data_IF_749394821890
#
_entry.id   IF_749394821890
#
_cell.length_a   1.000
_cell.length_b   1.000
_cell.length_c   1.000
_cell.angle_alpha   90.00
_cell.angle_beta   90.00
_cell.angle_gamma   90.00
#
_symmetry.space_group_name_H-M   'P 1'
#
loop_
_entity.id
_entity.type
_entity.pdbx_description
1 polymer ?
#
# COMPACT_ATOMS: atom_id res chain seq x y z
N UNK A 1 32.54 -5.00 -38.51
CA UNK A 1 31.45 -4.23 -38.67
C UNK A 1 30.83 -3.57 -37.77
N UNK A 2 31.64 -1.83 -38.13
CA UNK A 2 31.70 -0.94 -37.06
C UNK A 2 30.18 -0.80 -36.90
N UNK A 3 29.18 -0.47 -35.51
CA UNK A 3 27.96 0.00 -35.47
C UNK A 3 28.38 1.50 -35.61
N UNK A 4 27.61 2.04 -36.89
CA UNK A 4 27.13 3.45 -36.91
C UNK A 4 26.30 3.85 -35.91
N UNK A 5 27.38 4.66 -35.44
CA UNK A 5 26.55 5.63 -33.92
C UNK A 5 25.38 6.54 -34.12
N UNK A 6 24.59 5.99 -34.12
CA UNK A 6 23.51 6.67 -34.72
C UNK A 6 23.23 8.27 -34.29
N UNK A 7 23.58 9.35 -34.75
CA UNK A 7 23.68 10.47 -34.42
C UNK A 7 22.19 11.43 -33.55
N UNK A 8 20.97 9.92 -33.40
CA UNK A 8 20.38 10.54 -32.81
C UNK A 8 19.97 9.69 -31.17
N UNK A 9 21.20 8.78 -31.00
CA UNK A 9 21.72 8.35 -29.87
C UNK A 9 21.74 9.00 -28.61
N UNK A 10 21.99 10.32 -28.78
CA UNK A 10 21.43 10.97 -27.78
C UNK A 10 20.71 11.53 -26.86
N UNK A 11 19.48 11.97 -28.28
CA UNK A 11 18.08 12.58 -28.50
C UNK A 11 17.24 10.88 -27.82
N UNK A 12 17.54 10.11 -28.45
CA UNK A 12 16.87 9.29 -27.88
C UNK A 12 16.84 8.09 -26.51
N UNK A 13 18.16 9.05 -25.86
CA UNK A 13 18.06 8.00 -24.66
C UNK A 13 17.52 9.29 -23.52
N UNK A 14 17.81 10.15 -24.10
CA UNK A 14 17.12 11.94 -22.98
C UNK A 14 15.63 11.16 -22.84
N UNK A 15 14.80 10.55 -24.78
CA UNK A 15 13.45 10.01 -24.06
C UNK A 15 13.23 9.02 -23.47
N UNK A 16 14.01 8.23 -23.26
CA UNK A 16 13.76 6.71 -22.93
C UNK A 16 14.87 6.82 -20.97
N UNK A 17 15.36 7.39 -20.64
CA UNK A 17 16.02 7.89 -19.44
C UNK A 17 14.98 8.67 -18.28
N UNK A 18 14.85 8.40 -17.54
CA UNK A 18 13.82 8.51 -16.38
C UNK A 18 14.01 10.42 -16.38
N UNK A 19 12.92 10.57 -16.06
CA UNK A 19 12.78 12.04 -15.55
C UNK A 19 11.54 12.35 -15.20
N UNK A 20 11.86 13.33 -14.27
CA UNK A 20 10.23 13.86 -13.62
C UNK A 20 9.10 14.12 -14.05
N UNK A 21 9.60 15.12 -15.21
CA UNK A 21 8.18 15.31 -16.00
C UNK A 21 7.26 13.94 -16.72
N UNK A 22 8.10 13.04 -17.03
CA UNK A 22 8.07 11.90 -17.80
C UNK A 22 7.29 10.77 -16.91
N UNK A 23 7.98 10.93 -15.60
CA UNK A 23 7.03 10.13 -14.55
C UNK A 23 5.73 10.78 -13.81
N UNK A 24 6.01 12.06 -13.97
CA UNK A 24 4.33 13.26 -13.64
C UNK A 24 3.05 12.19 -14.24
N UNK A 25 3.76 12.64 -15.85
CA UNK A 25 2.61 12.28 -17.14
C UNK A 25 2.38 10.86 -16.66
N UNK A 26 3.12 10.07 -16.79
CA UNK A 26 2.82 8.23 -16.25
C UNK A 26 2.03 8.03 -15.29
N UNK A 27 2.29 9.59 -14.02
CA UNK A 27 1.70 8.76 -12.67
C UNK A 27 -0.02 9.37 -13.48
N UNK A 28 -0.16 10.36 -13.95
CA UNK A 28 -1.46 11.11 -14.54
C UNK A 28 -2.11 10.34 -14.93
N UNK A 29 -1.66 9.21 -16.14
CA UNK A 29 -2.51 8.51 -16.80
C UNK A 29 -3.04 7.13 -16.16
N UNK A 30 -2.30 6.60 -15.29
CA UNK A 30 -2.69 5.52 -13.84
C UNK A 30 -3.73 5.79 -13.21
N UNK A 31 -3.51 7.20 -12.76
CA UNK A 31 -4.82 7.61 -12.00
C UNK A 31 -5.66 8.32 -12.84
N UNK A 32 -7.29 7.41 -12.67
CA UNK A 32 -8.42 8.43 -13.02
C UNK A 32 -8.41 9.62 -13.05
N UNK A 33 -9.02 10.97 -14.10
CA UNK A 33 -9.23 11.80 -14.30
C UNK A 33 -9.61 13.03 -12.96
N UNK A 34 -10.85 12.18 -12.35
CA UNK A 34 -12.02 12.41 -11.74
C UNK A 34 -11.07 12.75 -10.39
N UNK A 35 -9.82 11.98 -10.28
CA UNK A 35 -8.69 12.13 -8.83
C UNK A 35 -7.69 13.55 -9.27
N UNK A 36 -7.68 13.74 -10.17
CA UNK A 36 -6.36 14.43 -10.56
C UNK A 36 -6.54 15.87 -9.93
N UNK A 37 -8.02 16.12 -9.48
CA UNK A 37 -7.98 17.57 -9.07
C UNK A 37 -7.48 17.53 -7.33
N UNK A 38 -7.40 16.20 -6.73
CA UNK A 38 -7.40 16.21 -5.30
C UNK A 38 -5.78 15.48 -5.55
N UNK A 39 -5.54 14.95 -6.12
CA UNK A 39 -4.33 14.34 -6.68
C UNK A 39 -2.88 14.97 -7.26
N UNK A 40 -3.29 16.21 -7.28
CA UNK A 40 -1.94 17.00 -8.08
C UNK A 40 -0.65 16.59 -7.06
N UNK A 41 -0.70 16.87 -6.35
CA UNK A 41 0.73 16.73 -5.44
C UNK A 41 1.09 15.27 -5.06
N UNK A 42 0.12 14.41 -5.23
CA UNK A 42 0.72 13.30 -4.78
C UNK A 42 1.12 12.59 -6.82
N UNK A 43 1.16 13.52 -7.60
CA UNK A 43 1.72 13.19 -8.88
C UNK A 43 3.25 13.20 -9.03
N UNK A 44 3.99 13.97 -8.04
CA UNK A 44 5.45 13.81 -8.03
C UNK A 44 6.08 12.52 -7.76
N UNK A 45 6.81 12.58 -8.04
CA UNK A 45 7.55 11.26 -7.44
C UNK A 45 8.04 11.43 -5.90
N UNK A 46 7.88 10.76 -5.29
CA UNK A 46 7.82 10.81 -3.63
C UNK A 46 9.38 9.96 -3.53
N UNK A 47 10.55 10.52 -3.23
CA UNK A 47 11.25 9.86 -2.99
C UNK A 47 12.39 8.70 -4.10
N UNK A 48 12.39 9.13 -5.11
CA UNK A 48 13.20 8.58 -5.93
C UNK A 48 14.11 7.98 -6.25
N UNK A 49 14.06 6.26 -6.78
CA UNK A 49 15.82 5.56 -6.44
C UNK A 49 15.81 5.05 -7.99
N UNK A 50 16.55 5.33 -8.65
CA UNK A 50 16.95 5.38 -9.96
C UNK A 50 17.81 4.06 -10.43
N UNK A 51 17.14 3.34 -10.91
CA UNK A 51 17.87 2.26 -11.29
C UNK A 51 19.46 2.44 -12.22
N UNK A 52 20.92 1.90 -11.74
CA UNK A 52 21.73 2.35 -12.37
C UNK A 52 22.13 1.68 -14.29
N UNK A 53 21.18 1.12 -14.40
CA UNK A 53 21.07 0.26 -15.86
C UNK A 53 20.37 1.02 -16.99
N UNK A 54 20.85 1.40 -18.24
CA UNK A 54 20.08 2.26 -18.98
C UNK A 54 18.78 1.44 -20.05
N UNK A 55 17.83 1.88 -20.25
CA UNK A 55 17.22 3.19 -19.47
C UNK A 55 17.13 3.39 -18.36
N UNK A 56 17.34 4.18 -17.88
CA UNK A 56 17.01 4.43 -16.09
C UNK A 56 16.07 4.53 -15.58
N UNK A 57 15.28 4.31 -14.51
CA UNK A 57 14.07 4.39 -14.30
C UNK A 57 13.61 4.45 -12.78
N UNK A 58 12.82 4.87 -11.82
CA UNK A 58 12.64 4.92 -10.47
C UNK A 58 11.79 3.60 -10.54
N UNK A 59 12.76 2.72 -9.48
CA UNK A 59 12.45 1.61 -8.84
C UNK A 59 10.93 1.85 -7.80
N UNK A 60 11.22 2.99 -7.69
CA UNK A 60 10.05 3.34 -6.18
C UNK A 60 9.19 4.56 -6.45
N UNK A 61 8.39 3.69 -7.87
CA UNK A 61 7.27 5.21 -8.43
C UNK A 61 6.15 5.11 -7.96
N UNK A 62 5.87 3.41 -6.82
CA UNK A 62 5.09 3.52 -6.55
C UNK A 62 4.80 3.79 -4.63
N UNK A 63 5.57 4.66 -4.77
CA UNK A 63 5.74 5.02 -3.34
C UNK A 63 4.89 6.29 -3.48
N UNK A 64 4.03 6.55 -2.03
CA UNK A 64 3.20 7.62 -1.83
C UNK A 64 3.53 8.12 -0.50
N UNK A 65 2.70 9.34 0.07
CA UNK A 65 3.09 10.36 0.86
C UNK A 65 3.37 9.20 2.66
N UNK A 66 2.51 8.16 3.06
CA UNK A 66 1.79 7.93 3.95
C UNK A 66 3.08 6.64 3.92
N UNK A 67 3.16 5.94 3.01
CA UNK A 67 4.56 4.86 3.01
C UNK A 67 5.94 5.57 2.93
N UNK A 68 6.45 7.03 2.45
CA UNK A 68 7.52 7.68 2.64
C UNK A 68 7.66 8.24 4.25
N UNK A 69 6.31 8.42 4.76
CA UNK A 69 6.28 8.45 6.08
C UNK A 69 6.64 7.75 6.74
N UNK A 70 6.16 6.42 6.62
CA UNK A 70 6.08 5.29 7.54
C UNK A 70 7.79 4.44 7.58
N UNK A 71 8.19 4.29 6.03
CA UNK A 71 9.77 4.52 5.69
C UNK A 71 10.97 5.30 6.66
N UNK A 72 10.73 6.76 6.65
CA UNK A 72 11.17 7.70 7.15
C UNK A 72 11.11 7.37 8.66
N UNK A 73 10.01 7.22 9.73
CA UNK A 73 10.04 6.78 10.76
C UNK A 73 10.55 5.85 11.14
N UNK A 74 10.41 4.38 10.48
CA UNK A 74 11.24 3.03 10.72
C UNK A 74 12.67 3.21 10.64
N UNK A 75 13.41 4.20 9.83
CA UNK A 75 14.54 4.17 9.31
C UNK A 75 14.98 4.86 10.83
N UNK A 76 14.53 5.68 11.47
CA UNK A 76 14.35 6.55 12.45
C UNK A 76 14.43 5.61 13.87
N UNK A 77 13.63 4.89 14.03
CA UNK A 77 13.90 4.02 15.07
C UNK A 77 14.82 3.20 15.15
N UNK A 78 15.34 2.50 13.71
CA UNK A 78 15.80 1.51 13.48
C UNK A 78 17.74 2.25 14.13
N UNK A 79 17.50 3.30 13.54
CA UNK A 79 18.98 4.18 13.73
C UNK A 79 19.19 4.49 15.72
N UNK A 80 18.04 4.31 15.97
CA UNK A 80 17.96 4.51 17.72
C UNK A 80 18.23 3.22 18.00
N UNK A 81 17.18 2.37 18.22
CA UNK A 81 17.78 0.78 18.50
C UNK A 81 19.05 0.22 18.05
N UNK A 82 19.52 0.66 17.10
CA UNK A 82 20.93 0.34 16.62
C UNK A 82 22.01 0.79 17.37
N UNK A 83 21.84 2.21 17.95
CA UNK A 83 22.55 2.79 18.35
C UNK A 83 22.54 2.00 20.24
N UNK A 84 21.58 2.00 20.49
CA UNK A 84 21.01 1.02 21.40
C UNK A 84 22.02 -0.06 21.94
N UNK A 85 21.84 -0.98 20.88
CA UNK A 85 22.47 -1.87 21.01
C UNK A 85 24.07 -1.94 21.04
N UNK A 86 24.86 -1.04 19.85
CA UNK A 86 25.92 -0.40 19.96
C UNK A 86 26.81 0.03 21.58
N UNK A 87 25.92 1.00 21.97
CA UNK A 87 25.99 1.15 23.33
C UNK A 87 26.06 0.18 24.43
N UNK A 88 25.26 -1.05 24.28
CA UNK A 88 25.72 -2.25 25.33
C UNK A 88 26.09 -3.32 24.58
N UNK A 89 26.96 -3.27 23.86
CA UNK A 89 27.97 -4.17 23.04
C UNK A 89 29.61 -3.70 23.96
N UNK A 90 29.43 -2.15 24.12
CA UNK A 90 30.77 -1.26 24.64
C UNK A 90 30.42 -1.79 26.09
N UNK A 91 29.36 -1.70 26.92
CA UNK A 91 28.97 -1.86 28.10
C UNK A 91 29.95 -3.65 28.32
N UNK A 92 29.11 -4.14 27.74
CA UNK A 92 29.63 -5.78 27.62
C UNK A 92 31.12 -5.90 27.54
N UNK A 93 31.64 -4.97 26.65
CA UNK A 93 33.66 -4.96 26.34
C UNK A 93 34.12 -4.61 27.66
N UNK A 94 33.37 -3.48 28.30
CA UNK A 94 34.08 -2.81 28.84
C UNK A 94 33.74 -3.77 30.77
N UNK A 95 33.00 -4.73 30.65
CA UNK A 95 32.82 -5.94 31.57
C UNK A 95 31.11 -5.17 32.56
N UNK A 96 30.77 -4.13 32.20
CA UNK A 96 29.98 -3.38 32.82
C UNK A 96 28.64 -4.18 33.00
N UNK A 97 28.14 -5.29 32.17
CA UNK A 97 26.70 -6.15 32.32
C UNK A 97 28.14 -7.20 31.94
N UNK A 98 26.92 -8.38 31.93
CA UNK A 98 26.84 -9.62 31.87
C UNK A 98 27.04 -9.69 30.41
N UNK A 99 27.26 -11.16 29.34
CA UNK A 99 27.37 -10.86 28.65
C UNK A 99 26.10 -11.57 28.28
N UNK A 100 25.64 -10.84 27.07
CA UNK A 100 24.22 -11.37 26.40
C UNK A 100 24.59 -12.06 25.15
N UNK A 101 23.69 -13.38 24.72
CA UNK A 101 23.95 -14.01 23.39
C UNK A 101 23.81 -12.39 22.30
N UNK A 102 24.98 -12.25 21.01
CA UNK A 102 24.22 -11.19 20.53
C UNK A 102 23.41 -11.50 19.39
N UNK A 103 22.76 -12.65 19.35
CA UNK A 103 21.82 -13.37 18.54
C UNK A 103 20.59 -12.71 19.08
N UNK A 104 20.23 -12.61 20.71
CA UNK A 104 19.26 -12.39 21.38
C UNK A 104 18.89 -10.92 20.89
N UNK A 105 19.85 -10.12 21.00
CA UNK A 105 19.69 -8.18 20.78
C UNK A 105 19.57 -8.18 19.47
N UNK A 106 20.20 -8.73 18.64
CA UNK A 106 19.28 -8.94 16.96
C UNK A 106 18.26 -8.92 16.38
N UNK A 107 17.74 -10.76 16.91
CA UNK A 107 16.50 -10.77 16.77
C UNK A 107 15.74 -10.08 17.11
N UNK A 108 15.71 -9.84 18.80
CA UNK A 108 14.40 -8.97 19.54
C UNK A 108 14.34 -7.53 18.66
N UNK A 109 15.61 -6.71 17.95
CA UNK A 109 15.32 -5.61 16.80
C UNK A 109 14.57 -6.30 15.38
N UNK A 110 15.13 -7.12 14.96
CA UNK A 110 14.52 -7.75 13.68
C UNK A 110 12.86 -8.11 13.50
N UNK A 111 12.53 -8.74 14.50
CA UNK A 111 11.31 -9.17 14.92
C UNK A 111 10.22 -8.14 15.06
N UNK A 112 10.69 -6.91 15.33
CA UNK A 112 9.53 -5.68 15.17
C UNK A 112 8.60 -6.01 16.40
N UNK A 113 7.18 -5.48 16.27
CA UNK A 113 5.99 -5.08 16.23
C UNK A 113 4.63 -5.72 15.88
N UNK A 114 3.88 -6.21 16.50
CA UNK A 114 3.13 -7.06 15.17
C UNK A 114 2.26 -6.03 15.00
N UNK A 115 1.51 -5.98 13.57
CA UNK A 115 0.78 -4.71 12.63
C UNK A 115 -0.31 -4.40 13.75
N UNK A 116 -0.90 -5.24 14.31
CA UNK A 116 -2.36 -5.25 14.83
C UNK A 116 -2.25 -4.40 16.25
N UNK A 117 -0.97 -4.25 16.61
CA UNK A 117 -0.33 -3.62 17.87
C UNK A 117 -0.05 -2.17 17.49
N UNK A 118 0.14 -1.74 15.98
CA UNK A 118 0.66 -0.69 15.92
C UNK A 118 0.26 0.55 15.56
N UNK A 119 -1.19 0.22 15.15
CA UNK A 119 -2.06 1.37 15.55
C UNK A 119 -3.74 0.96 16.56
N UNK A 120 -3.98 2.39 16.65
CA UNK A 120 -5.24 2.17 16.99
C UNK A 120 -6.52 1.98 16.06
N UNK A 121 -6.20 2.06 14.83
CA UNK A 121 -7.74 2.38 14.15
C UNK A 121 -7.47 1.38 13.08
N UNK A 122 -8.49 0.84 12.41
CA UNK A 122 -7.92 -0.58 11.53
C UNK A 122 -8.99 -0.27 10.45
N UNK A 123 -8.83 -0.28 9.53
CA UNK A 123 -9.87 -0.34 7.93
C UNK A 123 -9.36 -2.03 7.34
N UNK A 124 -10.20 -2.90 7.82
CA UNK A 124 -10.66 -4.21 6.80
C UNK A 124 -11.07 -4.03 5.51
N UNK A 125 -10.34 -4.73 4.65
CA UNK A 125 -10.97 -4.71 3.17
C UNK A 125 -11.08 -6.00 2.77
N UNK A 126 -12.37 -6.42 2.58
CA UNK A 126 -12.35 -8.01 2.34
C UNK A 126 -12.93 -8.01 1.08
N UNK A 127 -12.28 -8.72 0.19
CA UNK A 127 -13.31 -9.32 -1.36
C UNK A 127 -13.11 -10.69 -1.58
N UNK A 128 -14.66 -11.36 -1.44
CA UNK A 128 -15.06 -12.54 -1.53
C UNK A 128 -14.99 -13.15 -2.88
N UNK A 129 -14.83 -14.05 -3.05
CA UNK A 129 -15.93 -14.69 -4.54
C UNK A 129 -15.94 -16.00 -3.97
N UNK A 130 -17.10 -16.97 -5.01
CA UNK A 130 -17.77 -18.41 -5.08
C UNK A 130 -16.64 -19.17 -5.69
N UNK A 131 -15.95 -20.42 -4.73
CA UNK A 131 -15.31 -21.27 -5.35
C UNK A 131 -15.56 -21.67 -6.70
N UNK A 132 -16.87 -21.58 -7.75
CA UNK A 132 -17.19 -21.47 -8.90
C UNK A 132 -16.54 -20.95 -9.88
N UNK A 133 -16.41 -19.37 -9.67
CA UNK A 133 -16.13 -18.85 -10.43
C UNK A 133 -14.60 -19.05 -11.06
N UNK A 134 -14.69 -18.94 -12.13
CA UNK A 134 -13.41 -19.05 -12.88
C UNK A 134 -12.63 -17.56 -12.79
N UNK A 135 -12.93 -16.46 -12.26
CA UNK A 135 -12.10 -15.29 -11.89
C UNK A 135 -11.85 -14.68 -10.79
N UNK A 136 -12.43 -15.20 -9.70
CA UNK A 136 -12.59 -14.63 -8.66
C UNK A 136 -11.28 -14.67 -7.60
N UNK A 137 -10.30 -15.17 -8.06
CA UNK A 137 -8.79 -15.18 -7.49
C UNK A 137 -8.01 -14.22 -8.05
N UNK A 138 -8.41 -13.92 -9.30
CA UNK A 138 -7.66 -12.35 -10.01
C UNK A 138 -8.25 -11.44 -9.75
N UNK A 139 -9.71 -11.70 -9.62
CA UNK A 139 -10.31 -10.42 -9.38
C UNK A 139 -9.96 -9.89 -8.03
N UNK A 140 -9.38 -10.60 -6.53
CA UNK A 140 -9.01 -10.51 -5.25
C UNK A 140 -7.70 -9.61 -5.62
N UNK A 141 -7.09 -10.52 -6.22
CA UNK A 141 -5.50 -9.75 -6.67
C UNK A 141 -5.38 -8.21 -7.58
N UNK A 142 -6.99 -8.44 -8.67
CA UNK A 142 -6.81 -6.84 -9.36
C UNK A 142 -6.95 -5.78 -7.94
N UNK A 143 -7.72 -6.28 -6.93
CA UNK A 143 -8.20 -5.56 -6.10
C UNK A 143 -7.51 -5.23 -5.17
N UNK A 144 -6.28 -5.98 -4.47
CA UNK A 144 -5.20 -5.72 -3.87
C UNK A 144 -3.95 -4.52 -4.40
N UNK A 145 -4.58 -4.69 -5.95
CA UNK A 145 -3.10 -3.82 -6.33
C UNK A 145 -3.93 -2.36 -6.63
N UNK A 146 -5.37 -2.46 -6.58
CA UNK A 146 -6.10 -0.71 -6.78
C UNK A 146 -6.24 -0.36 -4.96
N UNK A 147 -6.07 -1.38 -4.29
CA UNK A 147 -6.08 -0.67 -2.70
C UNK A 147 -4.69 0.17 -2.71
N UNK A 148 -3.62 -0.75 -3.02
CA UNK A 148 -2.19 0.69 -3.14
C UNK A 148 -2.24 1.70 -4.17
N UNK A 149 -2.85 1.41 -5.06
CA UNK A 149 -2.45 2.47 -6.24
C UNK A 149 -3.85 3.92 -6.25
N UNK A 150 -4.72 3.25 -5.53
CA UNK A 150 -5.68 4.26 -5.89
C UNK A 150 -6.24 4.91 -4.43
N UNK A 151 -6.62 3.40 -3.28
CA UNK A 151 -7.28 3.74 -2.31
C UNK A 151 -6.88 4.74 -0.92
N UNK A 152 -5.32 4.13 -0.96
CA UNK A 152 -4.48 5.27 -0.33
C UNK A 152 -4.17 6.72 -0.35
N UNK A 153 -4.09 6.75 -2.10
CA UNK A 153 -4.20 7.95 -2.41
C UNK A 153 -5.20 8.63 -1.96
N UNK A 154 -6.87 8.50 -2.22
CA UNK A 154 -7.77 8.71 -2.40
C UNK A 154 -8.07 9.05 -0.86
N UNK A 155 -7.59 8.34 0.33
CA UNK A 155 -7.70 8.32 2.14
C UNK A 155 -6.58 9.42 2.44
N UNK A 156 -5.64 9.31 1.89
CA UNK A 156 -4.58 10.37 2.23
C UNK A 156 -4.79 11.82 2.10
N UNK A 157 -5.80 11.81 0.96
CA UNK A 157 -6.27 13.44 0.99
C UNK A 157 -7.29 14.05 1.99
N UNK A 158 -7.55 13.21 2.96
CA UNK A 158 -8.91 13.46 3.67
C UNK A 158 -8.07 14.38 4.82
N UNK A 159 -8.19 15.73 5.07
CA UNK A 159 -8.10 16.67 6.08
C UNK A 159 -7.32 15.88 7.30
N UNK A 160 -8.31 15.53 8.08
CA UNK A 160 -8.05 14.28 9.56
C UNK A 160 -7.20 13.58 9.35
N UNK A 161 -6.75 13.03 8.03
CA UNK A 161 -5.83 11.58 8.24
C UNK A 161 -4.28 12.19 8.16
N UNK A 162 -3.52 11.41 8.93
CA UNK A 162 -2.13 11.95 9.12
C UNK A 162 -1.14 10.74 7.91
N UNK A 163 -1.54 9.92 8.55
CA UNK A 163 -1.25 8.47 7.74
C UNK A 163 -2.17 7.57 7.18
N UNK A 164 -1.85 6.65 6.20
CA UNK A 164 -2.24 5.44 5.93
C UNK A 164 -1.22 3.87 5.93
N UNK A 165 -1.20 2.92 6.65
CA UNK A 165 -0.17 2.07 6.02
C UNK A 165 -1.30 0.76 5.46
N UNK A 166 -0.96 0.21 4.94
CA UNK A 166 -1.22 -1.01 4.11
C UNK A 166 -0.46 -2.25 4.83
N UNK A 167 -0.92 -2.71 5.43
CA UNK A 167 -0.22 -4.40 5.48
C UNK A 167 -0.47 -5.14 4.43
N UNK A 168 1.06 -5.36 3.79
CA UNK A 168 1.25 -5.82 2.89
C UNK A 168 1.21 -7.65 2.79
N UNK A 169 1.13 -7.87 3.90
CA UNK A 169 0.87 -9.65 4.62
C UNK A 169 -1.02 -9.27 4.23
N UNK A 170 -1.92 -10.49 3.67
CA UNK A 170 -3.41 -10.43 3.86
C UNK A 170 -3.92 -11.25 5.22
N UNK A 171 -4.20 -10.66 5.71
CA UNK A 171 -4.60 -11.38 7.20
C UNK A 171 -5.29 -12.58 6.86
N UNK A 172 -6.05 -12.68 5.60
CA UNK A 172 -6.76 -14.29 4.86
C UNK A 172 -6.59 -13.85 3.53
N UNK A 173 -5.84 -15.08 2.82
CA UNK A 173 -5.29 -15.23 1.55
C UNK A 173 -5.86 -16.87 1.22
N UNK A 174 -7.10 -16.17 -0.17
CA UNK A 174 -7.83 -17.29 -0.11
C UNK A 174 -8.08 -18.64 0.51
N UNK A 175 -8.49 -18.09 1.59
CA UNK A 175 -9.38 -18.83 2.85
C UNK A 175 -10.92 -18.85 2.70
N UNK A 176 -11.40 -20.24 3.48
CA UNK A 176 -12.92 -20.01 3.15
C UNK A 176 -13.33 -18.84 4.21
N UNK A 177 -14.54 -17.89 3.88
CA UNK A 177 -14.97 -16.96 4.71
C UNK A 177 -15.69 -17.33 5.85
N UNK A 178 -15.44 -16.49 6.74
CA UNK A 178 -16.04 -16.50 8.33
C UNK A 178 -17.46 -16.86 8.22
N UNK A 179 -18.83 -17.33 8.83
CA UNK A 179 -19.95 -17.01 8.57
C UNK A 179 -20.74 -15.84 8.77
N UNK A 180 -20.04 -14.86 9.28
CA UNK A 180 -20.39 -13.16 9.14
C UNK A 180 -20.14 -12.73 7.84
N UNK A 181 -19.56 -13.10 6.76
CA UNK A 181 -19.89 -12.33 5.84
C UNK A 181 -19.70 -14.01 4.49
N UNK A 182 -20.43 -14.75 4.70
CA UNK A 182 -21.10 -15.25 3.57
C UNK A 182 -22.71 -14.73 3.34
N UNK A 183 -22.77 -14.59 2.01
CA UNK A 183 -23.94 -14.41 1.22
C UNK A 183 -23.92 -16.16 1.44
N UNK A 184 -26.19 -16.40 1.54
CA UNK A 184 -26.64 -17.49 1.47
C UNK A 184 -25.55 -18.60 0.93
N UNK A 185 -25.31 -19.79 1.65
CA UNK A 185 -25.23 -21.05 1.15
C UNK A 185 -24.10 -21.63 -0.03
N UNK A 186 -23.22 -20.86 0.11
CA UNK A 186 -22.08 -21.24 -0.69
C UNK A 186 -20.72 -21.33 0.29
N UNK A 187 -19.72 -21.60 -0.24
CA UNK A 187 -18.13 -22.25 0.29
C UNK A 187 -17.41 -20.81 0.03
N UNK A 188 -17.55 -19.69 0.14
CA UNK A 188 -17.30 -18.63 -0.65
C UNK A 188 -15.69 -18.72 0.15
N UNK A 189 -14.53 -17.92 -0.80
CA UNK A 189 -13.53 -17.25 -0.21
C UNK A 189 -13.20 -16.09 -0.32
N UNK A 190 -11.97 -15.68 0.79
CA UNK A 190 -11.93 -14.51 1.43
C UNK A 190 -10.72 -14.24 1.30
N UNK A 191 -9.89 -13.23 0.83
CA UNK A 191 -8.79 -12.19 1.03
C UNK A 191 -9.23 -10.78 1.76
N UNK A 192 -8.43 -10.78 2.48
CA UNK A 192 -8.66 -9.56 3.79
C UNK A 192 -7.16 -9.03 4.20
N UNK A 193 -7.59 -7.72 3.58
CA UNK A 193 -6.01 -6.65 3.72
C UNK A 193 -6.42 -6.22 5.10
N UNK A 194 -5.69 -5.25 5.76
CA UNK A 194 -5.17 -4.74 6.78
C UNK A 194 -5.04 -3.51 6.74
N UNK A 195 -5.73 -2.11 6.79
CA UNK A 195 -5.13 -0.85 6.51
C UNK A 195 -5.31 -0.01 7.70
N UNK A 196 -3.75 0.20 8.22
CA UNK A 196 -3.80 1.07 10.23
C UNK A 196 -4.07 2.55 9.65
N UNK A 197 -4.99 3.30 10.45
CA UNK A 197 -5.15 4.45 9.76
C UNK A 197 -4.24 5.70 11.01
N UNK A 198 -4.01 6.46 11.19
CA UNK A 198 -3.29 7.49 11.75
C UNK A 198 -3.91 9.21 11.51
N UNK A 199 -4.63 9.41 12.60
CA UNK A 199 -5.63 10.88 11.95
C UNK A 199 -4.55 11.87 12.93
N UNK A 200 -4.53 12.89 12.44
CA UNK A 200 -3.63 14.25 12.89
C UNK A 200 -3.98 14.67 14.33
N UNK A 201 -5.63 14.61 14.56
CA UNK A 201 -5.52 14.75 16.12
C UNK A 201 -5.88 13.80 16.62
N UNK A 202 -6.19 13.15 18.21
CA UNK A 202 -7.13 11.95 18.43
C UNK A 202 -8.29 12.29 19.21
N UNK A 203 -8.90 13.44 18.43
CA UNK A 203 -9.82 13.93 18.56
C UNK A 203 -11.56 12.80 18.03
N UNK A 204 -12.20 12.21 19.03
CA UNK A 204 -13.11 11.46 18.77
C UNK A 204 -14.44 12.39 17.38
N UNK A 205 -14.35 13.51 17.39
CA UNK A 205 -14.57 14.33 16.39
C UNK A 205 -13.65 14.16 14.74
N UNK A 206 -12.50 13.61 14.89
CA UNK A 206 -12.42 12.94 13.46
C UNK A 206 -12.35 11.65 13.33
N UNK A 207 -13.12 10.90 13.92
CA UNK A 207 -13.63 10.03 13.39
C UNK A 207 -15.25 10.05 12.80
N UNK A 208 -16.08 10.88 13.15
CA UNK A 208 -17.15 11.39 12.81
C UNK A 208 -16.93 11.78 10.83
N UNK A 209 -15.97 12.44 11.12
CA UNK A 209 -15.61 13.37 9.94
C UNK A 209 -15.46 12.20 8.61
N UNK A 210 -14.32 10.78 9.24
CA UNK A 210 -14.34 9.75 8.67
C UNK A 210 -15.04 9.08 8.17
N UNK A 211 -16.09 9.17 9.13
CA UNK A 211 -17.30 8.33 8.90
C UNK A 211 -18.12 8.76 7.65
N UNK A 212 -18.38 9.94 8.01
CA UNK A 212 -19.20 10.29 7.00
C UNK A 212 -18.50 10.83 5.29
N UNK A 213 -17.10 11.66 5.60
CA UNK A 213 -16.28 11.59 3.95
C UNK A 213 -15.92 10.43 3.66
N UNK A 214 -14.96 9.71 4.54
CA UNK A 214 -14.39 8.37 4.57
C UNK A 214 -15.43 7.34 3.63
N UNK A 215 -15.84 7.43 4.41
CA UNK A 215 -17.40 6.42 3.91
C UNK A 215 -17.70 6.64 2.30
N UNK A 216 -17.82 7.85 2.05
CA UNK A 216 -18.62 8.36 0.57
C UNK A 216 -17.29 7.89 -0.48
N UNK A 217 -15.89 8.07 -0.08
CA UNK A 217 -14.88 7.61 -0.75
C UNK A 217 -14.78 6.09 -0.65
N UNK A 218 -14.75 5.50 0.33
CA UNK A 218 -14.72 3.79 0.62
C UNK A 218 -15.74 3.40 -0.59
N UNK A 219 -17.03 3.69 -0.62
CA UNK A 219 -18.50 3.58 -1.74
C UNK A 219 -17.71 3.84 -2.85
N UNK A 220 -16.94 4.74 -3.01
CA UNK A 220 -16.93 5.35 -4.36
C UNK A 220 -15.47 4.26 -5.14
N UNK A 221 -14.81 3.98 -3.84
CA UNK A 221 -13.69 2.92 -4.41
C UNK A 221 -14.42 1.51 -4.56
N UNK A 222 -15.08 1.16 -3.61
CA UNK A 222 -15.90 -0.16 -3.81
C UNK A 222 -16.64 -0.21 -5.01
N UNK A 223 -17.53 1.36 -5.53
CA UNK A 223 -18.26 0.78 -7.23
C UNK A 223 -17.54 0.70 -8.05
N UNK A 224 -16.07 1.57 -8.39
CA UNK A 224 -15.39 1.49 -9.57
C UNK A 224 -14.72 0.54 -9.59
N UNK A 225 -14.23 -0.20 -8.30
CA UNK A 225 -13.76 -1.88 -8.69
C UNK A 225 -14.59 -2.90 -9.05
N UNK A 226 -15.77 -2.66 -8.61
CA UNK A 226 -16.98 -3.35 -9.10
C UNK A 226 -17.55 -3.07 -10.47
N UNK A 227 -17.50 -1.50 -10.86
CA UNK A 227 -18.70 -1.21 -11.86
C UNK A 227 -17.42 -0.70 -12.44
N UNK A 228 -16.44 0.02 -12.57
CA UNK A 228 -15.62 1.09 -13.33
C UNK A 228 -15.22 0.58 -14.78
N UNK A 229 -15.13 1.40 -15.96
CA UNK A 229 -14.99 1.26 -17.20
C UNK A 229 -13.68 0.04 -17.79
N UNK A 230 -13.00 0.09 -17.16
CA UNK A 230 -12.20 -1.37 -17.28
C UNK A 230 -12.04 -2.62 -16.96
N UNK A 231 -13.57 -2.58 -16.22
CA UNK A 231 -14.22 -4.01 -15.90
C UNK A 231 -15.66 -4.22 -16.96
N UNK A 232 -16.08 -3.18 -18.11
CA UNK A 232 -17.32 -3.50 -18.63
C UNK A 232 -16.90 -3.84 -20.02
N UNK A 233 -15.37 -4.09 -20.22
CA UNK A 233 -14.68 -4.79 -21.65
C UNK A 233 -14.30 -5.93 -20.86
N UNK A 234 -14.36 -6.69 -19.60
CA UNK A 234 -13.78 -7.90 -19.70
C UNK A 234 -14.68 -9.11 -19.36
N UNK A 235 -14.42 -9.74 -19.45
CA UNK A 235 -15.59 -11.58 -19.28
C UNK A 235 -16.04 -11.64 -17.94
N UNK A 236 -15.45 -10.81 -16.72
CA UNK A 236 -15.60 -11.14 -15.45
C UNK A 236 -17.11 -10.21 -15.17
N UNK A 237 -17.73 -9.24 -16.21
CA UNK A 237 -18.57 -8.95 -16.23
C UNK A 237 -20.48 -9.34 -15.39
N UNK A 238 -19.98 -10.87 -16.23
CA UNK A 238 -21.09 -11.67 -15.74
C UNK A 238 -21.05 -12.55 -14.80
N UNK A 239 -19.95 -12.52 -13.81
CA UNK A 239 -19.74 -13.02 -12.67
C UNK A 239 -19.61 -11.82 -11.57
N UNK A 240 -20.23 -10.81 -11.68
CA UNK A 240 -19.97 -9.94 -10.12
C UNK A 240 -21.07 -9.77 -9.26
N UNK A 241 -21.83 -10.71 -9.59
CA UNK A 241 -22.33 -11.24 -8.25
C UNK A 241 -21.82 -12.19 -7.80
N UNK A 242 -20.81 -12.84 -8.26
CA UNK A 242 -20.32 -13.91 -7.35
C UNK A 242 -19.16 -12.64 -6.50
N UNK A 243 -18.88 -11.91 -6.32
CA UNK A 243 -17.97 -10.88 -5.48
C UNK A 243 -18.60 -9.94 -4.64
N UNK A 244 -17.87 -9.86 -3.67
CA UNK A 244 -18.37 -8.98 -2.62
C UNK A 244 -17.43 -8.25 -2.21
N UNK A 245 -17.37 -6.88 -1.79
CA UNK A 245 -16.29 -5.50 -1.53
C UNK A 245 -16.77 -5.18 0.50
N UNK A 246 -16.35 -5.84 1.25
CA UNK A 246 -17.00 -5.26 2.62
C UNK A 246 -15.70 -4.72 3.13
N UNK A 247 -16.38 -3.48 3.16
CA UNK A 247 -15.21 -2.52 3.84
C UNK A 247 -15.23 -2.29 5.80
N UNK A 248 -15.16 -3.12 6.70
CA UNK A 248 -14.98 -3.23 7.59
C UNK A 248 -14.59 -2.18 8.69
N UNK A 249 -14.58 -1.60 9.77
CA UNK A 249 -14.03 -1.02 10.39
C UNK A 249 -13.65 -2.28 12.08
N UNK A 250 -12.49 -2.03 12.31
CA UNK A 250 -11.70 -2.75 13.49
C UNK A 250 -11.44 -1.77 14.34
N UNK A 251 -11.78 -1.48 15.28
CA UNK A 251 -11.82 -0.56 16.52
C UNK A 251 -10.71 -1.99 17.43
#
# INVERSE_FOLDING_TARGET
MILEVNTDYPNIRQYLDWNIPNEHINRSKQIPSIFHQNLKENLYPIWPIITPGFPTQNSNFNMNISTAKIIQETMRNGLWKFNLILNKMEEIKNRRIAPIPFVILWQNWLEGSPFKNKYHNYLAIICTYSPKSKYGSLFCDYVGTRIRLQLLFSIEILQNIEYCHINPKKLLNNQKCSDQFKSENDDWICNVWIVGIVFKNNDENNYLIFENEGKEKLFEFSYRIKYGKNIIKSEWVNEIKLFDLNVIKYI
#
